data_IF_171713625271
#
_entry.id   IF_171713625271
#
_cell.length_a   1.000
_cell.length_b   1.000
_cell.length_c   1.000
_cell.angle_alpha   90.00
_cell.angle_beta   90.00
_cell.angle_gamma   90.00
#
_symmetry.space_group_name_H-M   'P 1'
#
loop_
_entity.id
_entity.type
_entity.pdbx_description
1 polymer ?
#
# COMPACT_ATOMS: atom_id res chain seq x y z
N UNK A 1 -10.95 -22.59 -11.38
CA UNK A 1 -9.90 -21.07 -11.08
C UNK A 1 -10.00 -19.77 -11.43
N UNK A 2 -10.49 -19.39 -11.31
CA UNK A 2 -11.35 -18.13 -11.82
C UNK A 2 -11.86 -16.87 -11.02
N UNK A 3 -11.84 -16.90 -9.53
CA UNK A 3 -12.52 -16.41 -8.53
C UNK A 3 -11.80 -15.48 -7.57
N UNK A 4 -9.74 -15.20 -7.93
CA UNK A 4 -9.40 -14.83 -7.07
C UNK A 4 -8.60 -13.37 -7.28
N UNK A 5 -8.37 -14.06 -9.32
CA UNK A 5 -7.50 -12.50 -9.64
C UNK A 5 -8.90 -11.12 -9.59
N UNK A 6 -9.81 -11.45 -9.71
CA UNK A 6 -11.31 -10.44 -9.39
C UNK A 6 -10.62 -9.62 -8.30
N UNK A 7 -10.48 -10.08 -7.28
CA UNK A 7 -10.52 -9.69 -5.47
C UNK A 7 -9.07 -8.75 -5.71
N UNK A 8 -8.12 -9.44 -6.16
CA UNK A 8 -6.61 -9.04 -6.03
C UNK A 8 -6.79 -7.14 -6.83
N UNK A 9 -7.08 -7.20 -8.29
CA UNK A 9 -7.01 -6.16 -8.77
C UNK A 9 -7.80 -4.67 -7.93
N UNK A 10 -9.01 -5.17 -7.32
CA UNK A 10 -10.18 -4.50 -6.89
C UNK A 10 -9.26 -3.78 -5.17
N UNK A 11 -8.58 -4.84 -4.48
CA UNK A 11 -7.91 -4.57 -3.62
C UNK A 11 -6.97 -3.25 -3.89
N UNK A 12 -6.06 -3.98 -4.71
CA UNK A 12 -4.97 -2.95 -4.80
C UNK A 12 -5.18 -1.39 -5.43
N UNK A 13 -6.19 -1.77 -6.01
CA UNK A 13 -6.85 -0.28 -6.60
C UNK A 13 -7.29 0.87 -5.33
N UNK A 14 -7.96 0.49 -4.51
CA UNK A 14 -8.45 0.74 -3.16
C UNK A 14 -7.32 1.03 -2.48
N UNK A 15 -6.59 0.01 -2.16
CA UNK A 15 -4.91 0.20 -1.20
C UNK A 15 -4.52 1.56 -2.05
N UNK A 16 -4.37 1.56 -3.58
CA UNK A 16 -3.73 2.83 -4.21
C UNK A 16 -4.08 4.26 -4.18
N UNK A 17 -5.62 3.86 -4.31
CA UNK A 17 -6.83 5.24 -3.79
C UNK A 17 -6.35 6.19 -2.54
N UNK A 18 -6.51 4.98 -1.82
CA UNK A 18 -6.51 5.40 0.14
C UNK A 18 -4.59 5.67 0.38
N UNK A 19 -3.70 5.74 -0.54
CA UNK A 19 -2.60 6.37 -0.50
C UNK A 19 -2.62 7.95 -1.24
N UNK A 20 -2.77 7.54 -2.26
CA UNK A 20 -2.89 9.13 -3.25
C UNK A 20 -3.82 10.10 -2.20
N UNK A 21 -5.25 9.79 -2.08
CA UNK A 21 -5.92 10.68 -1.20
C UNK A 21 -5.40 11.24 0.03
N UNK A 22 -4.87 10.54 0.92
CA UNK A 22 -4.21 10.57 1.83
C UNK A 22 -3.20 12.23 2.33
N UNK A 23 -3.78 12.64 3.48
CA UNK A 23 -2.96 13.62 3.25
C UNK A 23 -1.24 13.68 3.79
N UNK A 24 -1.01 12.38 4.40
CA UNK A 24 0.10 11.64 4.51
C UNK A 24 0.71 10.46 3.82
N UNK A 25 0.93 10.64 2.39
CA UNK A 25 0.94 9.08 1.54
C UNK A 25 1.84 8.66 2.15
N UNK A 26 2.89 8.99 2.60
CA UNK A 26 4.12 8.34 3.12
C UNK A 26 3.77 7.53 4.30
N UNK A 27 3.28 7.64 4.95
CA UNK A 27 2.62 7.39 6.36
C UNK A 27 1.99 5.97 5.62
N UNK A 28 0.80 6.09 4.78
CA UNK A 28 -0.10 5.17 4.24
C UNK A 28 0.33 4.36 3.68
N UNK A 29 1.50 4.71 2.89
CA UNK A 29 2.31 3.44 2.54
C UNK A 29 2.63 2.64 3.52
N UNK A 30 3.99 3.03 4.77
CA UNK A 30 4.13 2.18 6.08
C UNK A 30 3.24 1.76 6.50
N UNK A 31 1.86 2.12 6.76
CA UNK A 31 0.61 1.30 7.20
C UNK A 31 0.27 -0.11 6.78
N UNK A 32 -0.01 0.03 5.20
CA UNK A 32 -0.19 -0.58 4.47
C UNK A 32 1.06 -2.00 3.97
N UNK A 33 2.45 -1.69 4.42
CA UNK A 33 3.87 -2.42 4.03
C UNK A 33 3.53 -3.27 5.91
N UNK A 34 2.94 -2.20 7.03
CA UNK A 34 2.74 -3.51 8.22
C UNK A 34 1.90 -4.29 8.52
N UNK A 35 0.46 -3.68 7.78
CA UNK A 35 -0.89 -4.82 8.03
C UNK A 35 -0.32 -5.83 6.89
N UNK A 36 0.34 -5.50 5.98
CA UNK A 36 0.28 -6.97 4.97
C UNK A 36 1.66 -7.93 5.68
N UNK A 37 2.43 -7.33 6.61
CA UNK A 37 3.27 -8.26 7.54
C UNK A 37 4.66 -7.70 6.92
N UNK A 38 4.94 -7.22 5.68
CA UNK A 38 6.31 -7.27 5.12
C UNK A 38 7.34 -6.17 6.03
N UNK A 39 8.70 -6.62 5.98
CA UNK A 39 9.26 -6.30 6.36
C UNK A 39 10.17 -5.12 5.46
N UNK A 40 10.81 -3.71 5.70
CA UNK A 40 11.47 -3.06 5.40
C UNK A 40 12.18 -3.56 3.95
N UNK A 41 13.25 -4.57 4.80
CA UNK A 41 14.63 -4.79 4.06
C UNK A 41 13.94 -5.72 3.04
N UNK A 42 12.99 -6.29 3.04
CA UNK A 42 12.83 -7.51 1.83
C UNK A 42 11.82 -6.82 1.27
N UNK A 43 10.73 -6.05 1.37
CA UNK A 43 10.44 -4.63 0.54
C UNK A 43 11.08 -4.40 -0.47
N UNK A 44 12.36 -3.83 -0.06
CA UNK A 44 13.30 -2.95 -0.83
C UNK A 44 14.32 -3.92 -1.68
N UNK A 45 14.48 -4.90 -1.02
CA UNK A 45 14.78 -5.83 -2.11
C UNK A 45 14.53 -6.34 -2.98
N UNK A 46 12.85 -6.83 -2.97
CA UNK A 46 12.19 -6.77 -4.22
C UNK A 46 11.61 -5.21 -4.99
N UNK A 47 11.93 -4.73 -4.37
CA UNK A 47 11.78 -3.47 -5.49
C UNK A 47 13.11 -2.82 -5.77
N UNK A 48 14.13 -3.70 -5.89
CA UNK A 48 15.84 -3.36 -6.03
C UNK A 48 15.94 -1.67 -5.86
N UNK A 49 15.40 -1.59 -4.46
CA UNK A 49 16.70 -0.28 -3.84
C UNK A 49 16.93 -0.84 -2.75
N UNK A 50 17.41 0.28 -2.09
CA UNK A 50 18.31 0.00 -0.44
C UNK A 50 17.33 0.21 0.71
N UNK A 51 17.23 -0.24 1.90
CA UNK A 51 16.37 -0.18 2.91
C UNK A 51 16.53 1.21 3.40
N UNK A 52 17.19 2.15 3.31
CA UNK A 52 17.11 3.15 3.52
C UNK A 52 16.65 3.90 2.65
N UNK A 53 16.90 4.40 1.14
CA UNK A 53 16.06 4.93 0.07
C UNK A 53 14.02 4.47 0.68
N UNK A 54 13.73 3.50 1.26
CA UNK A 54 12.76 2.61 1.47
C UNK A 54 11.69 3.57 2.70
N UNK A 55 13.28 3.69 3.61
CA UNK A 55 12.77 4.26 4.53
C UNK A 55 12.64 5.78 4.01
N UNK A 56 13.36 6.20 3.21
CA UNK A 56 13.42 7.74 3.65
C UNK A 56 12.15 8.01 2.96
N UNK A 57 10.96 7.42 1.96
CA UNK A 57 9.80 7.50 1.31
C UNK A 57 8.80 6.97 2.43
N UNK A 58 9.10 5.81 3.76
CA UNK A 58 8.33 6.07 4.93
C UNK A 58 8.43 7.14 5.75
N UNK A 59 9.31 7.75 6.19
CA UNK A 59 9.63 8.93 6.75
C UNK A 59 8.78 10.67 6.05
N UNK A 60 8.53 9.93 5.01
CA UNK A 60 8.51 11.55 4.07
C UNK A 60 9.36 12.30 4.19
N UNK A 61 11.38 11.85 4.29
CA UNK A 61 11.90 12.87 3.42
C UNK A 61 11.91 12.94 2.46
N UNK A 62 11.91 11.74 1.82
CA UNK A 62 11.36 12.32 0.32
C UNK A 62 10.34 12.57 -0.28
N UNK A 63 9.60 14.04 -0.19
CA UNK A 63 8.35 14.35 -0.45
C UNK A 63 7.92 13.54 -2.14
N UNK A 64 6.23 13.59 -1.80
CA UNK A 64 5.86 12.89 -2.92
C UNK A 64 6.59 11.75 -3.84
N UNK A 65 6.42 10.77 -3.54
CA UNK A 65 6.54 9.61 -4.24
C UNK A 65 5.87 9.44 -6.08
N UNK A 66 6.44 9.63 -6.99
CA UNK A 66 5.64 9.42 -8.03
C UNK A 66 5.23 8.09 -8.58
N UNK A 67 3.93 8.60 -9.13
CA UNK A 67 3.09 7.10 -9.81
C UNK A 67 3.72 5.34 -10.06
N UNK A 68 4.84 5.74 -10.58
CA UNK A 68 5.86 4.48 -10.41
C UNK A 68 6.36 4.19 -9.54
N UNK A 69 6.50 4.56 -8.50
CA UNK A 69 7.27 4.00 -7.49
C UNK A 69 5.94 3.26 -6.42
N UNK A 70 4.89 4.14 -6.43
CA UNK A 70 3.50 3.56 -6.09
C UNK A 70 3.23 2.61 -6.28
N UNK A 71 2.97 2.37 -7.45
CA UNK A 71 2.84 1.17 -8.31
C UNK A 71 3.93 0.08 -8.16
N UNK A 72 4.95 0.53 -8.14
CA UNK A 72 5.95 -0.99 -7.84
C UNK A 72 5.92 -1.12 -6.69
N UNK A 73 5.66 -0.36 -5.56
CA UNK A 73 5.81 -0.34 -3.80
C UNK A 73 4.85 -1.61 -4.15
N UNK A 74 3.50 -1.51 -3.79
CA UNK A 74 2.09 -1.84 -4.07
C UNK A 74 2.34 -3.12 -4.68
N UNK A 75 2.57 -3.56 -5.75
CA UNK A 75 2.46 -4.54 -6.46
C UNK A 75 3.82 -5.48 -5.78
N UNK A 76 4.91 -5.13 -5.42
CA UNK A 76 5.79 -5.59 -4.57
C UNK A 76 5.37 -6.16 -2.98
N UNK A 77 4.59 -5.43 -2.57
CA UNK A 77 4.26 -5.75 -1.41
C UNK A 77 3.24 -6.24 -1.43
N UNK A 78 2.35 -6.61 -2.13
CA UNK A 78 1.15 -7.74 -2.28
C UNK A 78 1.61 -9.28 -2.28
N UNK A 79 2.47 -9.26 -3.43
CA UNK A 79 3.50 -10.28 -3.75
C UNK A 79 3.87 -10.97 -3.03
N UNK A 80 4.52 -10.32 -1.86
CA UNK A 80 5.47 -10.47 -0.78
C UNK A 80 4.42 -10.67 0.51
N UNK A 81 3.04 -10.43 0.05
CA UNK A 81 2.32 -10.46 1.45
C UNK A 81 1.47 -12.12 1.27
N UNK A 82 1.35 -12.07 -0.07
CA UNK A 82 0.38 -13.86 -0.62
C UNK A 82 1.49 -14.47 -0.20
N UNK A 83 2.70 -14.43 -0.71
CA UNK A 83 3.92 -15.68 0.25
C UNK A 83 3.99 -15.81 1.28
N UNK A 84 3.60 -15.01 2.31
CA UNK A 84 3.21 -15.19 3.96
C UNK A 84 2.09 -15.76 4.57
N UNK A 85 1.16 -15.95 3.55
CA UNK A 85 -0.43 -16.21 3.84
C UNK A 85 -1.16 -15.39 4.83
N UNK A 86 -0.92 -14.09 4.39
CA UNK A 86 -0.92 -13.09 5.63
C UNK A 86 -2.02 -12.03 4.86
N UNK A 87 -2.85 -12.28 3.72
CA UNK A 87 -4.05 -12.15 3.10
C UNK A 87 -5.35 -11.54 4.41
N UNK A 88 -5.33 -11.31 4.88
CA UNK A 88 -5.97 -11.62 6.51
C UNK A 88 -7.43 -10.44 6.15
N UNK A 89 -8.33 -11.18 5.66
CA UNK A 89 -9.63 -10.46 5.16
C UNK A 89 -10.13 -9.11 5.83
N UNK A 90 -10.51 -7.95 4.73
CA UNK A 90 -10.20 -6.74 5.08
C UNK A 90 -11.28 -6.79 5.27
N UNK A 91 -12.24 -6.85 7.11
CA UNK A 91 -13.92 -5.99 6.67
C UNK A 91 -14.15 -5.45 5.87
N UNK A 92 -15.64 -5.41 4.90
CA UNK A 92 -15.79 -3.83 4.04
C UNK A 92 -15.77 -2.80 5.54
N UNK A 93 -15.13 -1.86 4.84
CA UNK A 93 -15.32 -0.56 5.72
C UNK A 93 -16.13 0.16 5.29
N UNK A 94 -17.11 0.28 6.53
CA UNK A 94 -17.96 0.79 6.19
C UNK A 94 -17.73 2.52 5.90
N UNK A 95 -18.21 2.99 4.52
CA UNK A 95 -17.59 4.35 4.18
C UNK A 95 -18.15 5.23 5.32
N UNK A 96 -17.22 5.96 5.58
CA UNK A 96 -17.68 6.39 6.66
C UNK A 96 -18.66 7.95 6.07
N UNK A 97 -20.02 7.97 6.56
CA UNK A 97 -20.78 8.83 5.68
C UNK A 97 -19.57 10.21 6.05
N UNK A 98 -19.17 10.79 4.85
CA UNK A 98 -18.20 11.96 5.21
C UNK A 98 -19.59 12.91 4.67
N UNK A 99 -20.31 13.48 5.76
CA UNK A 99 -21.15 14.59 5.33
C UNK A 99 -19.96 15.79 5.32
N UNK A 100 -19.90 16.44 3.98
CA UNK A 100 -19.24 17.23 3.01
C UNK A 100 -20.87 18.27 3.43
N UNK A 101 -20.09 19.26 4.62
CA UNK A 101 -21.07 20.64 4.40
C UNK A 101 -20.42 21.20 3.63
N UNK A 102 -21.47 21.39 2.19
CA UNK A 102 -21.18 22.53 1.33
C UNK A 102 -21.48 23.76 1.88
N UNK A 103 -20.92 24.65 1.23
CA UNK A 103 -21.19 26.27 1.84
C UNK A 103 -22.33 26.79 1.25
#
# INVERSE_FOLDING_TARGET
>A
MSSNESNTGDELTWIAGSVVLSDNPSQKLKYWRKRFGVKQADLARKMDITPSVLSDYEKGRRPSPGVNFIKRYLIALYELGEANGKAEEVPPTPVANVHISQP
#
